data_IF_967400211913
#
_entry.id   IF_967400211913
#
_cell.length_a   1.000
_cell.length_b   1.000
_cell.length_c   1.000
_cell.angle_alpha   90.00
_cell.angle_beta   90.00
_cell.angle_gamma   90.00
#
_symmetry.space_group_name_H-M   'P 1'
#
loop_
_entity.id
_entity.type
_entity.pdbx_description
1 polymer ?
#
# COMPACT_ATOMS: atom_id res chain seq x y z
N UNK A 1 -2.59 5.04 -23.12
CA UNK A 1 -3.04 4.70 -21.75
C UNK A 1 -1.80 4.64 -20.86
N UNK A 2 -2.19 5.58 -20.05
CA UNK A 2 -1.26 5.33 -18.26
C UNK A 2 -0.66 3.74 -18.51
N UNK A 3 0.48 3.59 -18.38
CA UNK A 3 1.13 2.30 -18.08
C UNK A 3 2.14 1.96 -17.05
N UNK A 4 2.41 1.10 -16.47
CA UNK A 4 3.23 1.07 -14.86
C UNK A 4 4.73 1.61 -15.67
N UNK A 5 5.11 1.74 -17.19
CA UNK A 5 6.67 2.10 -16.94
C UNK A 5 6.47 3.75 -17.17
N UNK A 6 5.97 4.47 -16.25
CA UNK A 6 5.32 5.77 -17.02
C UNK A 6 5.93 6.60 -15.68
N UNK A 7 6.59 7.70 -15.59
CA UNK A 7 6.74 8.06 -14.39
C UNK A 7 5.14 9.08 -13.47
N UNK A 8 5.99 8.28 -12.01
CA UNK A 8 4.45 8.96 -11.04
C UNK A 8 4.32 10.38 -11.37
N UNK A 9 2.34 10.70 -11.32
CA UNK A 9 1.49 11.85 -11.30
C UNK A 9 2.10 12.61 -10.07
N UNK A 10 1.70 14.01 -9.79
CA UNK A 10 2.29 14.49 -8.83
C UNK A 10 1.20 14.21 -7.25
N UNK A 11 -0.11 13.58 -7.56
CA UNK A 11 -0.91 12.94 -7.01
C UNK A 11 -0.30 11.88 -5.91
N UNK A 12 0.36 10.86 -7.27
CA UNK A 12 1.03 9.43 -6.76
C UNK A 12 2.71 9.96 -5.72
N UNK A 13 2.93 11.00 -5.91
CA UNK A 13 4.19 11.20 -5.24
C UNK A 13 3.52 12.07 -3.79
N UNK A 14 2.59 12.39 -3.92
CA UNK A 14 1.74 13.14 -2.34
C UNK A 14 1.54 11.91 -1.43
N UNK A 15 0.96 10.61 -2.54
CA UNK A 15 0.25 9.36 -1.52
C UNK A 15 1.60 8.85 -0.95
N UNK A 16 2.35 9.01 -1.64
CA UNK A 16 3.88 7.86 -1.19
C UNK A 16 4.14 8.71 0.10
N UNK A 17 4.39 10.33 0.48
CA UNK A 17 4.98 10.58 0.94
C UNK A 17 3.51 10.61 2.58
N UNK A 18 2.43 10.79 2.25
CA UNK A 18 1.08 10.66 2.72
C UNK A 18 1.53 9.41 3.90
N UNK A 19 1.44 8.33 3.12
CA UNK A 19 1.38 6.16 3.24
C UNK A 19 3.46 6.23 4.24
N UNK A 20 3.97 7.34 3.89
CA UNK A 20 5.74 7.03 4.69
C UNK A 20 5.17 7.58 5.97
N UNK A 21 4.75 8.76 6.34
CA UNK A 21 4.40 9.66 7.25
C UNK A 21 3.24 8.70 8.40
N UNK A 22 2.56 7.89 7.75
CA UNK A 22 2.01 7.55 8.50
C UNK A 22 -0.06 8.05 8.57
N UNK A 23 0.07 8.94 7.28
CA UNK A 23 -1.34 9.72 6.84
C UNK A 23 -1.95 8.49 6.36
N UNK A 24 -2.07 7.49 6.46
CA UNK A 24 -2.80 6.72 6.18
C UNK A 24 -4.46 6.84 5.09
N UNK A 25 -4.90 7.84 6.17
CA UNK A 25 -6.68 8.58 5.62
C UNK A 25 -6.33 9.03 4.69
N UNK A 26 -5.63 10.27 4.74
CA UNK A 26 -5.18 11.45 3.37
C UNK A 26 -4.53 10.34 2.55
N UNK A 27 -3.55 9.26 2.32
CA UNK A 27 -3.45 8.63 1.45
C UNK A 27 -4.15 7.84 0.78
N UNK A 28 -5.11 7.20 1.47
CA UNK A 28 -6.65 6.62 1.15
C UNK A 28 -7.10 7.41 -0.32
N UNK A 29 -7.36 8.71 0.25
CA UNK A 29 -8.26 9.75 -0.11
C UNK A 29 -7.64 9.84 -1.53
N UNK A 30 -6.25 10.38 -2.03
CA UNK A 30 -5.73 11.04 -2.26
C UNK A 30 -5.16 9.46 -3.36
N UNK A 31 -5.57 8.37 -3.30
CA UNK A 31 -5.12 7.55 -4.07
C UNK A 31 -6.57 6.81 -4.44
N UNK A 32 -7.54 6.77 -4.33
CA UNK A 32 -8.75 7.24 -4.78
C UNK A 32 -9.20 7.42 -5.77
N UNK A 33 -8.92 9.04 -5.72
CA UNK A 33 -8.72 9.97 -7.03
C UNK A 33 -8.11 8.87 -7.70
N UNK A 34 -7.12 8.84 -8.11
CA UNK A 34 -6.34 8.16 -8.80
C UNK A 34 -6.42 6.79 -9.68
N UNK A 35 -7.34 5.89 -8.51
CA UNK A 35 -7.73 4.98 -9.23
C UNK A 35 -9.08 4.96 -9.96
N UNK A 36 -10.21 5.86 -9.41
CA UNK A 36 -11.19 5.88 -10.21
C UNK A 36 -11.29 6.17 -11.87
N UNK A 37 -11.85 5.34 -11.93
CA UNK A 37 -11.39 5.46 -13.49
C UNK A 37 -10.42 4.63 -14.61
N UNK A 38 -9.53 4.43 -14.16
CA UNK A 38 -8.47 3.47 -14.24
C UNK A 38 -9.20 1.47 -14.49
N UNK A 39 -7.77 0.85 -15.07
CA UNK A 39 -8.44 -0.24 -15.86
C UNK A 39 -7.03 -1.22 -15.73
N UNK A 40 -6.67 -2.43 -16.34
CA UNK A 40 -5.62 -3.25 -16.52
C UNK A 40 -5.01 -2.97 -15.29
N UNK A 41 -4.30 -2.82 -15.00
CA UNK A 41 -2.93 -3.00 -14.31
C UNK A 41 -2.53 -2.14 -13.56
N UNK A 42 -2.48 -0.46 -13.61
CA UNK A 42 -3.19 0.67 -13.17
C UNK A 42 -4.01 0.55 -12.41
N UNK A 43 -4.89 0.07 -12.70
CA UNK A 43 -6.26 -0.01 -11.54
C UNK A 43 -6.17 -1.17 -10.59
N UNK A 44 -4.93 -2.13 -10.90
CA UNK A 44 -4.57 -3.31 -10.03
C UNK A 44 -3.76 -2.45 -8.96
N UNK A 45 -2.81 -1.74 -8.98
CA UNK A 45 -2.01 -1.23 -8.88
C UNK A 45 -2.25 -0.05 -7.77
N UNK A 46 -3.10 0.66 -7.98
CA UNK A 46 -3.96 1.76 -7.07
C UNK A 46 -4.56 0.98 -6.06
N UNK A 47 -5.73 0.61 -6.66
CA UNK A 47 -6.20 -0.25 -5.23
C UNK A 47 -5.39 -1.36 -4.82
N UNK A 48 -4.48 -2.07 -4.78
CA UNK A 48 -3.63 -2.55 -3.90
C UNK A 48 -2.87 -1.51 -3.12
N UNK A 49 -2.18 -0.64 -3.79
CA UNK A 49 -1.89 0.24 -2.43
C UNK A 49 -2.72 0.92 -1.67
N UNK A 50 -3.64 1.43 -2.42
CA UNK A 50 -4.88 1.89 -1.35
C UNK A 50 -5.00 0.94 -0.10
N UNK A 51 -5.11 -0.18 -0.60
CA UNK A 51 -6.58 -1.07 0.43
C UNK A 51 -5.24 -1.46 1.53
N UNK A 52 -4.06 -1.12 1.25
CA UNK A 52 -2.82 -1.56 2.17
C UNK A 52 -3.03 -0.48 3.45
N UNK A 53 -2.98 0.72 2.55
CA UNK A 53 -3.45 2.04 3.43
C UNK A 53 -4.08 1.49 4.47
N UNK A 54 -5.47 1.59 3.90
CA UNK A 54 -6.71 1.51 4.58
C UNK A 54 -6.43 0.33 5.85
N UNK A 55 -5.70 -0.91 5.09
CA UNK A 55 -5.39 -1.69 6.52
C UNK A 55 -4.36 -0.98 7.52
N UNK A 56 -3.75 -0.33 7.18
CA UNK A 56 -2.43 0.09 8.18
C UNK A 56 -3.47 1.34 8.85
N UNK A 57 -4.54 1.80 8.45
CA UNK A 57 -5.21 3.06 9.39
C UNK A 57 -6.12 1.90 10.13
N UNK A 58 -6.93 1.24 9.50
CA UNK A 58 -7.49 -0.13 10.74
C UNK A 58 -6.89 -1.10 11.59
N UNK A 59 -5.21 -1.09 11.72
CA UNK A 59 -4.50 -1.88 12.53
C UNK A 59 -4.34 -0.70 13.27
N UNK A 60 -4.04 0.90 13.30
CA UNK A 60 -3.58 2.01 13.37
C UNK A 60 -5.02 2.31 14.87
N UNK A 61 -6.18 2.09 14.51
CA UNK A 61 -7.47 2.38 14.90
C UNK A 61 -8.04 1.22 15.66
N UNK A 62 -7.33 0.00 16.16
CA UNK A 62 -7.77 -1.04 16.52
C UNK A 62 -8.29 -2.10 16.01
N UNK A 63 -8.65 -2.49 14.99
CA UNK A 63 -9.37 -3.17 14.05
C UNK A 63 -8.33 -3.84 13.30
N UNK A 64 -8.23 -5.05 14.41
CA UNK A 64 -7.42 -6.28 13.58
C UNK A 64 -8.12 -6.70 12.57
N UNK A 65 -9.41 -7.23 12.39
CA UNK A 65 -9.54 -7.65 11.56
C UNK A 65 -9.86 -6.69 10.23
N UNK A 66 -10.00 -6.00 10.62
CA UNK A 66 -10.29 -4.96 8.99
C UNK A 66 -8.54 -5.07 8.35
N UNK A 67 -7.72 -4.66 9.27
CA UNK A 67 -6.49 -4.73 8.21
C UNK A 67 -5.81 -6.07 8.10
N UNK A 68 -6.18 -7.40 8.18
CA UNK A 68 -5.98 -9.00 7.92
C UNK A 68 -6.70 -8.58 6.42
N UNK A 69 -7.58 -8.69 6.80
CA UNK A 69 -8.43 -8.56 5.30
C UNK A 69 -7.96 -7.88 4.14
N UNK A 70 -7.77 -6.59 4.66
CA UNK A 70 -7.44 -5.32 3.40
C UNK A 70 -5.76 -5.63 3.38
N UNK A 71 -5.00 -5.87 4.15
CA UNK A 71 -3.29 -6.62 3.35
C UNK A 71 -3.49 -7.65 2.46
N UNK A 72 -4.26 -8.38 3.00
CA UNK A 72 -4.36 -9.92 1.89
C UNK A 72 -4.74 -9.98 0.66
N UNK A 73 -6.12 -8.71 0.64
CA UNK A 73 -6.78 -8.31 -0.77
C UNK A 73 -6.03 -7.34 -1.38
N UNK A 74 -5.09 -6.25 -0.52
CA UNK A 74 -4.06 -5.35 -1.38
C UNK A 74 -2.97 -6.44 -2.01
N UNK A 75 -2.38 -7.28 -1.63
CA UNK A 75 -1.05 -8.07 -1.45
C UNK A 75 -1.53 -9.11 -3.04
N UNK A 76 -3.03 -9.51 -2.96
CA UNK A 76 -3.62 -10.10 -4.12
C UNK A 76 -3.45 -9.10 -5.04
N UNK A 77 -3.72 -8.31 -4.76
CA UNK A 77 -3.81 -7.40 -6.47
C UNK A 77 -2.86 -6.68 -6.37
N UNK A 78 -1.74 -6.61 -5.76
CA UNK A 78 -0.18 -6.32 -6.33
C UNK A 78 0.32 -7.31 -6.89
N UNK A 79 -0.04 -8.72 -6.81
CA UNK A 79 0.43 -10.03 -7.13
C UNK A 79 0.30 -9.86 -8.83
N UNK A 80 -0.86 -9.12 -9.59
CA UNK A 80 -1.05 -8.51 -10.99
C UNK A 80 -0.41 -7.61 -11.65
N UNK A 81 0.57 -7.28 -10.78
CA UNK A 81 1.31 -5.67 -10.95
C UNK A 81 2.69 -6.05 -11.21
N UNK A 82 3.32 -5.49 -12.22
CA UNK A 82 4.91 -5.85 -12.15
C UNK A 82 5.27 -5.51 -11.08
N UNK A 83 6.47 -6.01 -10.93
CA UNK A 83 7.79 -5.44 -9.92
C UNK A 83 7.69 -4.14 -9.48
N UNK A 84 7.73 -3.65 -10.78
CA UNK A 84 8.27 -1.80 -10.58
C UNK A 84 6.30 -1.30 -11.37
N UNK A 85 6.17 -0.54 -11.11
CA UNK A 85 5.06 0.64 -11.22
C UNK A 85 4.88 1.99 -11.08
N UNK A 86 4.68 2.76 -12.03
CA UNK A 86 5.02 4.19 -12.08
C UNK A 86 6.24 4.77 -10.88
N UNK A 87 7.40 3.84 -11.05
CA UNK A 87 8.62 3.68 -10.40
C UNK A 87 8.34 3.64 -8.76
N UNK A 88 7.38 2.94 -8.38
CA UNK A 88 7.11 2.48 -7.21
C UNK A 88 7.38 0.73 -7.00
N UNK A 89 8.42 0.46 -6.20
CA UNK A 89 8.72 -0.97 -5.97
C UNK A 89 7.40 -1.46 -5.35
N UNK A 90 7.18 -2.28 -6.40
CA UNK A 90 5.63 -3.13 -6.20
C UNK A 90 6.19 -4.23 -5.48
N UNK A 91 7.57 -4.59 -5.50
CA UNK A 91 7.80 -6.30 -4.73
C UNK A 91 8.00 -5.79 -4.01
N UNK A 92 8.62 -5.11 -3.54
CA UNK A 92 9.02 -4.42 -1.63
C UNK A 92 7.86 -4.71 -1.35
N UNK A 93 6.84 -3.68 -1.62
CA UNK A 93 5.60 -3.62 -1.00
C UNK A 93 5.06 -4.73 -0.82
N UNK A 94 4.78 -5.48 -1.75
CA UNK A 94 4.27 -6.51 -1.61
C UNK A 94 4.63 -7.60 -0.55
N UNK A 95 6.39 -7.74 -0.82
CA UNK A 95 7.00 -8.40 0.44
C UNK A 95 6.93 -8.06 1.92
N UNK A 96 6.71 -6.50 2.29
CA UNK A 96 6.82 -5.65 3.13
C UNK A 96 5.11 -5.88 3.69
N UNK A 97 4.16 -5.93 3.04
CA UNK A 97 2.83 -6.18 3.37
C UNK A 97 2.33 -7.83 3.53
N UNK A 98 2.98 -8.39 3.31
CA UNK A 98 3.03 -10.03 3.46
C UNK A 98 3.67 -9.99 4.74
N UNK A 99 4.49 -10.09 5.05
CA UNK A 99 5.58 -9.87 6.18
C UNK A 99 4.80 -9.13 7.56
N UNK A 100 3.70 -7.84 7.40
CA UNK A 100 3.34 -7.25 8.29
C UNK A 100 1.84 -7.87 8.75
N UNK A 101 1.38 -8.40 7.34
CA UNK A 101 -0.21 -9.57 7.70
C UNK A 101 0.16 -10.70 8.47
N UNK A 102 1.36 -11.37 8.41
CA UNK A 102 2.01 -12.29 8.93
C UNK A 102 2.40 -12.52 10.56
N UNK A 103 2.84 -11.15 10.79
CA UNK A 103 2.91 -10.15 12.34
C UNK A 103 1.59 -10.07 12.87
N UNK A 104 0.98 -9.39 12.39
CA UNK A 104 -0.39 -9.26 12.66
C UNK A 104 -1.07 -10.44 13.59
N UNK A 105 -0.79 -11.11 12.43
CA UNK A 105 -1.73 -12.47 12.52
C UNK A 105 -1.36 -13.43 13.63
N UNK A 106 0.23 -13.58 14.08
CA UNK A 106 0.36 -14.07 15.10
C UNK A 106 0.55 -13.19 16.17
N UNK A 107 0.10 -12.21 16.31
CA UNK A 107 -0.38 -10.94 17.87
C UNK A 107 -1.34 -11.60 17.76
N UNK A 108 -2.21 -11.55 17.32
CA UNK A 108 -3.58 -11.39 17.58
C UNK A 108 -3.92 -10.15 18.11
N UNK A 109 -5.57 -9.91 18.65
CA UNK A 109 -6.24 -8.48 18.68
C UNK A 109 -5.63 -8.33 19.35
N UNK A 110 -5.24 -8.91 20.78
CA UNK A 110 -4.61 -8.67 22.07
C UNK A 110 -3.50 -8.26 22.17
N UNK A 111 -2.25 -8.63 21.13
CA UNK A 111 -1.33 -7.83 21.07
C UNK A 111 -0.59 -7.19 20.05
N UNK A 112 -2.05 -6.80 18.77
CA UNK A 112 -1.67 -6.02 17.53
C UNK A 112 -0.65 -4.80 18.40
N UNK A 113 -0.84 -3.65 19.29
CA UNK A 113 -1.15 -2.52 19.36
C UNK A 113 0.91 -2.98 19.81
N UNK A 114 1.53 -4.23 20.19
CA UNK A 114 2.91 -4.08 20.41
C UNK A 114 3.62 -4.41 18.95
N UNK A 115 2.95 -4.84 17.83
CA UNK A 115 3.83 -4.55 16.80
C UNK A 115 4.12 -3.15 16.46
N UNK A 116 5.40 -3.17 16.28
CA UNK A 116 5.80 -2.24 16.03
C UNK A 116 5.76 -0.96 15.08
N UNK A 117 5.57 0.09 14.78
CA UNK A 117 4.86 0.98 13.60
C UNK A 117 6.17 1.13 12.39
N UNK A 118 7.60 0.85 13.20
CA UNK A 118 8.62 0.56 12.06
C UNK A 118 8.75 0.04 11.08
N UNK A 119 7.79 -1.38 11.57
CA UNK A 119 7.49 -2.31 10.73
C UNK A 119 6.58 -2.94 9.60
N UNK A 120 5.29 -1.57 9.42
CA UNK A 120 4.37 -1.37 8.67
C UNK A 120 5.25 -0.92 7.56
N UNK A 121 4.80 -1.77 6.37
CA UNK A 121 5.37 -1.39 4.87
C UNK A 121 5.22 -0.22 4.36
N UNK A 122 6.25 0.43 3.90
CA UNK A 122 6.27 1.75 3.43
C UNK A 122 6.32 1.85 1.81
N UNK A 123 6.01 2.56 1.14
CA UNK A 123 6.46 3.07 -0.45
C UNK A 123 7.57 3.12 -0.77
N UNK A 124 8.24 3.01 -1.83
CA UNK A 124 9.53 3.17 -2.19
C UNK A 124 10.01 3.55 -3.29
N UNK A 125 9.67 5.27 -3.94
CA UNK A 125 10.14 5.55 -5.53
C UNK A 125 11.58 5.11 -5.91
N UNK A 126 11.75 4.70 -6.49
CA UNK A 126 12.97 4.27 -7.14
C UNK A 126 13.28 5.72 -7.95
N UNK A 127 14.66 5.56 -8.00
CA UNK A 127 15.48 7.28 -8.78
C UNK A 127 15.65 6.11 -10.18
N UNK A 128 15.04 7.43 -11.11
CA UNK A 128 15.57 7.18 -12.41
C UNK A 128 17.00 7.96 -12.23
N UNK A 129 18.28 7.17 -12.13
CA UNK A 129 19.62 7.87 -12.90
C UNK A 129 19.19 8.25 -13.90
N UNK A 130 19.21 9.31 -13.68
CA UNK A 130 19.20 10.50 -15.60
C UNK A 130 20.25 10.39 -16.05
#
# INVERSE_FOLDING_TARGET
>A
MPCCGERPPGELVKAVEEFNRGEWFECHETLEELWVGEKGELRDFYQGVLQIAVALHHWHNGNLKGALILLQRGGDCLLRVSSICLQVDVARLRDDAAGFLERLSAAGEERMAEVEPSLAPKLHLLSVNH
#
